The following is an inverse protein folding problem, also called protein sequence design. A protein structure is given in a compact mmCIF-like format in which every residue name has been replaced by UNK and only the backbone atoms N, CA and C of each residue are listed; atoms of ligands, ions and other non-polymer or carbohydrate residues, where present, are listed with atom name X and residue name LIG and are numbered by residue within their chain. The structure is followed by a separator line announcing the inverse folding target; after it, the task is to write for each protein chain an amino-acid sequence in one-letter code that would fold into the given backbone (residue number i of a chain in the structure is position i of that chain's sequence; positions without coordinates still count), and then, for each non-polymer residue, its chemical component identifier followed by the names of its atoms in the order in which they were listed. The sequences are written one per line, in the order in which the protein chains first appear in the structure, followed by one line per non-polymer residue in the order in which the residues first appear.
data_IF_554755915795
#
_entry.id   IF_554755915795
#
_cell.length_a   1.000
_cell.length_b   1.000
_cell.length_c   1.000
_cell.angle_alpha   90.00
_cell.angle_beta   90.00
_cell.angle_gamma   90.00
#
_symmetry.space_group_name_H-M   'P 1'
#
loop_
_entity.id
_entity.type
_entity.pdbx_description
1 polymer ?
#
# COMPACT_ATOMS: atom_id res chain seq x y z
N UNK A 1 -5.43 0.43 42.43
CA UNK A 1 -5.21 0.40 40.79
C UNK A 1 -4.13 -0.35 40.62
N UNK A 2 -4.14 -1.85 40.99
CA UNK A 2 -2.83 -2.63 40.92
C UNK A 2 -1.53 -2.67 40.56
N UNK A 3 -0.32 -2.46 41.69
CA UNK A 3 0.68 -2.40 40.82
C UNK A 3 1.31 -3.02 39.54
N UNK A 4 0.56 -4.35 39.34
CA UNK A 4 0.51 -5.00 38.10
C UNK A 4 0.45 -4.28 36.74
N UNK A 5 -1.05 -3.46 36.92
CA UNK A 5 -1.77 -2.78 35.98
C UNK A 5 -0.91 -1.61 35.23
N UNK A 6 -0.26 -0.94 36.61
CA UNK A 6 0.78 0.46 36.15
C UNK A 6 1.97 -0.12 35.37
N UNK A 7 2.58 -1.30 35.80
CA UNK A 7 4.11 -2.10 35.38
C UNK A 7 3.69 -2.58 33.49
N UNK A 8 2.19 -2.53 33.31
CA UNK A 8 1.95 -3.59 32.06
C UNK A 8 2.06 -2.25 31.24
N UNK A 9 1.10 -1.18 31.92
CA UNK A 9 0.96 0.17 31.20
C UNK A 9 2.18 1.04 30.81
N UNK A 10 3.15 1.16 31.98
CA UNK A 10 4.12 1.59 31.08
C UNK A 10 5.17 0.97 30.26
N UNK A 11 5.29 -0.71 30.45
CA UNK A 11 5.62 -1.23 29.80
C UNK A 11 5.51 -0.89 28.30
N UNK A 12 4.10 -1.26 28.11
CA UNK A 12 3.24 -0.94 26.72
C UNK A 12 3.43 0.32 26.31
N UNK A 13 3.66 1.26 26.88
CA UNK A 13 4.33 3.05 26.56
C UNK A 13 5.86 2.63 26.36
N UNK A 14 6.83 2.18 27.19
CA UNK A 14 8.07 2.32 26.61
C UNK A 14 8.42 1.94 25.48
N UNK A 15 7.51 0.56 24.76
CA UNK A 15 7.93 -0.02 23.25
C UNK A 15 7.13 0.78 22.74
N UNK A 16 5.93 1.67 22.53
CA UNK A 16 5.41 2.25 21.91
C UNK A 16 6.45 3.30 21.29
N UNK A 17 6.56 4.09 22.22
CA UNK A 17 7.86 5.11 22.18
C UNK A 17 9.19 4.78 21.22
N UNK A 18 9.75 3.46 21.88
CA UNK A 18 11.04 2.85 21.54
C UNK A 18 10.88 2.23 19.69
N UNK A 19 9.29 1.85 19.54
CA UNK A 19 8.87 1.90 18.04
C UNK A 19 8.36 3.05 17.25
N UNK A 20 8.51 4.30 18.12
CA UNK A 20 7.86 5.36 17.02
C UNK A 20 8.94 6.06 17.03
N UNK A 21 9.82 6.05 17.47
CA UNK A 21 11.52 6.81 17.82
C UNK A 21 12.19 6.12 16.40
N UNK A 22 12.43 4.48 16.13
CA UNK A 22 12.94 3.68 15.34
C UNK A 22 12.41 4.54 13.93
N UNK A 23 10.62 4.37 13.89
CA UNK A 23 10.34 4.85 12.91
C UNK A 23 10.59 6.24 12.07
N UNK A 24 10.31 7.18 13.36
CA UNK A 24 10.71 8.42 12.97
C UNK A 24 12.13 8.81 12.72
N UNK A 25 13.58 8.02 12.86
CA UNK A 25 14.83 8.36 12.51
C UNK A 25 15.09 8.33 10.94
N UNK A 26 14.79 7.08 10.40
CA UNK A 26 15.05 7.49 8.91
C UNK A 26 14.35 8.67 8.17
N UNK A 27 13.08 8.89 8.67
CA UNK A 27 12.12 10.09 8.29
C UNK A 27 12.98 11.24 8.81
N UNK A 28 12.96 11.36 9.86
CA UNK A 28 13.70 12.82 10.31
C UNK A 28 15.13 12.98 9.58
N UNK A 29 15.81 12.04 9.37
CA UNK A 29 17.10 11.92 8.61
C UNK A 29 16.87 12.38 7.58
N UNK A 30 15.83 11.84 6.72
CA UNK A 30 14.73 12.25 5.05
C UNK A 30 15.18 13.55 4.86
N UNK A 31 14.21 14.22 6.19
CA UNK A 31 13.96 15.53 5.89
C UNK A 31 15.01 16.35 6.44
N UNK A 32 16.04 15.75 7.23
CA UNK A 32 17.26 16.74 7.68
C UNK A 32 18.43 16.65 6.34
N UNK A 33 18.14 15.52 5.30
CA UNK A 33 19.40 15.29 4.64
C UNK A 33 18.06 16.42 3.00
N UNK A 34 16.93 16.49 3.09
CA UNK A 34 17.08 17.59 2.18
C UNK A 34 16.98 18.93 2.47
N UNK A 35 16.98 19.42 3.42
CA UNK A 35 17.50 20.31 3.88
C UNK A 35 18.63 20.90 3.85
N UNK A 36 19.77 20.04 3.61
CA UNK A 36 21.18 20.41 3.90
C UNK A 36 21.73 20.89 2.44
N UNK A 37 22.81 21.69 2.35
CA UNK A 37 23.69 22.33 1.32
C UNK A 37 24.62 21.46 0.87
N UNK A 38 25.04 20.34 1.32
CA UNK A 38 25.80 19.84 0.76
C UNK A 38 25.45 17.93 1.27
N UNK A 39 25.70 16.76 0.62
CA UNK A 39 25.40 15.82 1.17
C UNK A 39 26.45 14.75 1.34
N UNK A 40 27.36 15.14 1.92
CA UNK A 40 28.64 15.25 2.76
C UNK A 40 28.33 15.52 4.18
N UNK A 41 27.87 16.53 4.25
CA UNK A 41 27.66 16.91 5.74
C UNK A 41 26.78 15.88 6.75
N UNK A 42 27.98 15.28 7.78
CA UNK A 42 27.09 13.95 8.53
C UNK A 42 26.95 14.92 9.75
N UNK A 43 26.99 15.40 10.25
CA UNK A 43 26.49 16.33 11.07
C UNK A 43 24.66 16.16 11.33
N UNK A 44 24.12 15.74 13.07
CA UNK A 44 23.04 15.65 12.82
C UNK A 44 22.44 16.79 12.77
N UNK A 45 22.88 18.44 13.26
CA UNK A 45 21.90 19.30 12.43
C UNK A 45 23.00 19.79 11.20
N UNK A 46 22.35 20.42 10.28
CA UNK A 46 23.35 20.79 9.37
C UNK A 46 23.67 21.91 9.70
N UNK A 47 25.03 22.48 8.81
CA UNK A 47 26.16 23.61 9.11
C UNK A 47 25.21 24.46 8.44
N UNK A 48 24.79 24.36 7.12
CA UNK A 48 24.46 25.47 6.58
C UNK A 48 22.70 24.75 6.05
N UNK A 49 21.53 25.20 6.02
CA UNK A 49 20.36 25.19 6.03
C UNK A 49 20.10 25.88 4.44
N UNK A 50 19.20 25.16 3.39
CA UNK A 50 19.22 25.63 2.32
C UNK A 50 17.77 24.61 1.45
N UNK A 51 17.20 25.87 0.68
CA UNK A 51 15.82 25.09 -0.04
C UNK A 51 16.47 24.77 -1.53
N UNK A 52 17.81 24.85 -1.79
CA UNK A 52 18.20 24.52 -3.33
C UNK A 52 17.85 23.38 -3.54
N UNK A 53 17.92 22.32 -2.67
CA UNK A 53 17.30 20.91 -3.14
C UNK A 53 16.01 21.03 -3.72
N UNK A 54 15.17 21.53 -3.29
CA UNK A 54 14.02 21.67 -3.65
C UNK A 54 13.56 22.88 -4.93
N UNK A 55 14.42 23.86 -4.93
CA UNK A 55 14.31 24.73 -6.44
C UNK A 55 14.59 24.30 -7.59
N UNK A 56 16.15 23.01 -7.22
CA UNK A 56 16.86 22.22 -8.49
C UNK A 56 15.81 21.41 -8.92
N UNK A 57 14.88 20.65 -8.01
CA UNK A 57 14.20 19.52 -8.06
C UNK A 57 13.32 19.86 -9.07
N UNK A 58 12.34 20.95 -8.71
CA UNK A 58 11.30 21.68 -9.42
C UNK A 58 11.56 22.47 -10.53
N UNK A 59 12.74 22.80 -11.11
CA UNK A 59 13.79 23.12 -12.26
C UNK A 59 13.83 21.96 -13.05
N UNK A 60 14.31 21.02 -12.36
CA UNK A 60 14.48 19.57 -13.08
C UNK A 60 13.31 19.34 -14.55
N UNK A 61 13.42 19.04 -16.01
CA UNK A 61 12.51 19.02 -16.90
C UNK A 61 11.88 17.56 -16.54
N UNK A 62 12.36 16.48 -16.12
CA UNK A 62 12.02 15.74 -16.00
C UNK A 62 10.90 15.45 -14.53
N UNK A 63 11.36 16.26 -13.79
CA UNK A 63 10.47 16.11 -12.15
C UNK A 63 8.84 16.07 -12.56
N UNK A 64 7.69 17.49 -12.91
CA UNK A 64 7.10 17.55 -13.13
C UNK A 64 6.22 16.66 -14.25
N UNK A 65 6.79 16.43 -15.22
CA UNK A 65 5.96 15.20 -15.99
C UNK A 65 6.24 13.92 -15.47
N UNK A 66 7.45 13.33 -14.60
CA UNK A 66 6.96 12.16 -14.05
C UNK A 66 6.38 12.21 -12.80
N UNK A 67 5.49 12.71 -12.33
CA UNK A 67 4.72 12.95 -11.03
C UNK A 67 3.85 13.12 -11.67
N UNK A 68 3.24 13.54 -13.04
CA UNK A 68 2.23 13.82 -13.62
C UNK A 68 2.04 12.21 -14.38
N UNK A 69 2.93 11.51 -14.83
CA UNK A 69 3.04 9.98 -15.27
C UNK A 69 2.64 9.35 -14.04
N UNK A 70 3.04 9.38 -13.27
CA UNK A 70 2.60 8.18 -11.83
C UNK A 70 1.44 8.81 -11.05
N UNK A 71 0.66 10.04 -11.51
CA UNK A 71 -0.35 10.24 -10.73
C UNK A 71 -1.54 9.65 -11.95
N UNK A 72 -1.00 9.68 -13.58
CA UNK A 72 -2.10 8.92 -14.50
C UNK A 72 -1.86 7.54 -14.56
N UNK A 73 -0.89 6.49 -14.35
CA UNK A 73 -0.96 5.79 -14.03
C UNK A 73 -1.24 5.06 -12.89
N UNK A 74 -1.36 5.76 -11.59
CA UNK A 74 -1.99 5.49 -10.22
C UNK A 74 -3.92 5.46 -10.63
N UNK A 75 -3.85 6.74 -11.21
CA UNK A 75 -5.32 6.58 -11.41
C UNK A 75 -5.66 5.70 -12.22
N UNK A 76 -5.39 5.22 -13.49
CA UNK A 76 -5.88 4.74 -14.90
C UNK A 76 -5.75 3.23 -14.01
N UNK A 77 -5.11 2.79 -13.21
CA UNK A 77 -5.06 1.57 -12.53
C UNK A 77 -6.12 1.29 -11.77
N UNK A 78 -6.14 2.52 -10.79
CA UNK A 78 -7.26 2.12 -9.46
C UNK A 78 -9.01 2.05 -10.64
N UNK A 79 -8.73 2.76 -11.29
CA UNK A 79 -10.24 2.71 -12.45
C UNK A 79 -10.34 1.42 -12.92
N UNK A 80 -9.43 0.74 -13.62
CA UNK A 80 -9.66 -0.65 -14.37
C UNK A 80 -8.98 -1.62 -12.72
N UNK A 81 -8.29 -1.27 -12.08
CA UNK A 81 -8.50 -2.71 -10.89
C UNK A 81 -10.03 -2.61 -10.26
N UNK A 82 -10.42 -1.44 -9.72
CA UNK A 82 -10.99 -1.48 -8.82
C UNK A 82 -12.38 -2.25 -9.08
N UNK A 83 -13.21 -1.99 -10.10
CA UNK A 83 -14.08 -2.89 -10.78
C UNK A 83 -14.41 -3.90 -11.09
N UNK A 84 -13.11 -4.59 -11.74
CA UNK A 84 -12.63 -6.09 -11.71
C UNK A 84 -12.74 -6.64 -9.85
N UNK A 85 -11.92 -6.01 -8.91
CA UNK A 85 -11.74 -6.97 -8.16
C UNK A 85 -13.19 -6.97 -7.30
N UNK A 86 -14.01 -5.71 -7.07
CA UNK A 86 -15.05 -5.52 -6.24
C UNK A 86 -16.00 -6.81 -6.84
N UNK A 87 -15.98 -6.82 -8.54
CA UNK A 87 -16.38 -8.03 -9.02
C UNK A 87 -16.36 -9.41 -8.76
N UNK A 88 -14.97 -9.47 -8.51
CA UNK A 88 -14.41 -11.03 -8.14
C UNK A 88 -14.43 -11.26 -6.91
N UNK A 89 -14.38 -10.43 -5.98
CA UNK A 89 -14.31 -10.70 -4.50
C UNK A 89 -16.04 -10.86 -4.14
N UNK A 90 -16.80 -10.04 -4.98
CA UNK A 90 -18.19 -10.61 -4.61
C UNK A 90 -18.84 -11.60 -4.89
N UNK A 91 -18.27 -12.66 -6.36
CA UNK A 91 -18.86 -13.67 -6.55
C UNK A 91 -17.82 -14.45 -5.68
N UNK A 92 -16.56 -14.32 -5.33
CA UNK A 92 -15.90 -15.17 -4.21
C UNK A 92 -16.57 -15.41 -2.96
N UNK A 93 -16.84 -14.33 -2.33
CA UNK A 93 -17.00 -14.06 -0.87
C UNK A 93 -18.83 -13.93 -0.74
N UNK A 94 -19.89 -14.20 -1.44
CA UNK A 94 -20.94 -13.77 -1.44
C UNK A 94 -21.59 -14.96 -1.97
N UNK A 95 -21.77 -15.22 -3.21
CA UNK A 95 -22.00 -16.00 -4.50
C UNK A 95 -21.47 -17.47 -3.72
N UNK A 96 -22.26 -18.44 -3.76
CA UNK A 96 -21.96 -19.84 -3.73
C UNK A 96 -20.94 -20.82 -4.50
N UNK A 97 -20.31 -20.43 -4.75
CA UNK A 97 -18.83 -20.36 -6.21
C UNK A 97 -18.20 -21.39 -5.55
N UNK A 98 -17.94 -22.42 -6.15
CA UNK A 98 -17.18 -23.43 -5.74
C UNK A 98 -15.13 -23.32 -6.30
N UNK A 99 -15.11 -21.83 -5.75
CA UNK A 99 -13.47 -21.60 -6.10
C UNK A 99 -12.87 -21.64 -5.36
N UNK A 100 -12.76 -23.19 -4.57
CA UNK A 100 -11.53 -23.15 -3.51
C UNK A 100 -9.94 -23.38 -3.99
N UNK A 101 -10.46 -23.82 -5.02
CA UNK A 101 -9.11 -23.63 -5.95
C UNK A 101 -8.67 -22.24 -6.79
N UNK A 102 -9.34 -21.64 -7.16
CA UNK A 102 -9.18 -19.72 -7.68
C UNK A 102 -8.49 -19.04 -6.19
N UNK A 103 -9.22 -19.53 -4.95
CA UNK A 103 -8.56 -18.78 -3.73
C UNK A 103 -7.08 -19.03 -3.85
N UNK A 104 -7.11 -20.30 -3.50
CA UNK A 104 -5.58 -20.50 -3.05
C UNK A 104 -4.31 -20.20 -4.79
N UNK A 105 -4.88 -20.12 -5.69
CA UNK A 105 -4.02 -19.54 -6.87
C UNK A 105 -3.67 -18.21 -6.48
N UNK A 106 -5.05 -17.62 -6.33
CA UNK A 106 -4.96 -16.22 -5.62
C UNK A 106 -4.25 -15.49 -4.38
N UNK A 107 -4.02 -16.59 -3.39
CA UNK A 107 -2.97 -16.51 -2.56
C UNK A 107 -1.68 -16.44 -3.07
N UNK A 108 -1.65 -17.77 -3.80
CA UNK A 108 -0.03 -18.41 -3.99
C UNK A 108 0.62 -17.31 -5.30
N UNK A 109 -0.22 -16.26 -6.15
CA UNK A 109 0.51 -15.98 -6.50
C UNK A 109 1.87 -14.80 -6.65
N UNK A 110 1.05 -14.02 -5.27
CA UNK A 110 2.13 -12.67 -4.72
C UNK A 110 2.81 -13.34 -3.86
N UNK A 111 2.90 -14.73 -3.89
CA UNK A 111 4.46 -15.48 -2.93
C UNK A 111 4.90 -15.55 -3.97
N UNK A 112 4.77 -15.72 -5.53
CA UNK A 112 5.97 -15.79 -6.34
C UNK A 112 7.01 -14.90 -6.33
N UNK A 113 8.47 -14.89 -6.35
CA UNK A 113 9.24 -14.30 -6.59
C UNK A 113 9.11 -13.40 -7.26
N UNK A 114 9.05 -11.70 -7.41
CA UNK A 114 8.93 -11.02 -8.34
C UNK A 114 10.08 -10.69 -9.65
N UNK A 115 11.19 -10.87 -9.01
CA UNK A 115 12.48 -11.28 -9.84
C UNK A 115 11.88 -12.18 -10.87
N UNK A 116 11.68 -13.04 -10.65
CA UNK A 116 11.85 -14.60 -11.51
C UNK A 116 10.54 -14.54 -12.53
N UNK A 117 9.57 -13.55 -12.67
CA UNK A 117 8.37 -13.64 -13.66
C UNK A 117 8.83 -12.05 -14.46
N UNK A 118 9.94 -11.18 -13.37
CA UNK A 118 10.32 -9.97 -14.27
C UNK A 118 10.87 -9.81 -15.77
N UNK A 119 11.65 -11.11 -16.20
CA UNK A 119 12.10 -11.45 -17.08
C UNK A 119 11.53 -12.24 -18.44
N UNK A 120 10.33 -12.94 -18.55
CA UNK A 120 9.10 -13.21 -19.00
C UNK A 120 7.97 -11.96 -19.31
N UNK A 121 8.09 -11.46 -18.18
CA UNK A 121 6.87 -10.48 -18.18
C UNK A 121 7.55 -9.18 -19.21
N UNK A 122 8.74 -8.47 -19.13
CA UNK A 122 9.17 -7.89 -20.25
C UNK A 122 9.42 -8.15 -21.76
N UNK A 123 9.93 -9.71 -22.04
CA UNK A 123 9.59 -10.15 -23.10
C UNK A 123 8.47 -10.13 -23.50
N UNK A 124 7.47 -10.60 -22.65
CA UNK A 124 5.79 -10.57 -23.07
C UNK A 124 5.28 -9.11 -23.74
N UNK A 125 5.79 -8.03 -22.60
CA UNK A 125 5.41 -6.39 -23.17
C UNK A 125 6.12 -6.18 -24.61
N UNK A 126 7.36 -6.37 -24.70
CA UNK A 126 7.76 -6.07 -25.58
C UNK A 126 7.44 -6.68 -26.93
N UNK A 127 6.89 -7.96 -27.01
CA UNK A 127 6.40 -8.64 -27.85
C UNK A 127 4.93 -8.12 -28.36
N UNK A 128 4.00 -7.45 -27.48
CA UNK A 128 2.87 -6.79 -27.75
C UNK A 128 3.18 -5.16 -27.77
N UNK A 129 4.31 -5.18 -28.09
CA UNK A 129 4.57 -3.15 -28.24
C UNK A 129 4.28 -2.52 -26.91
N UNK A 130 3.72 -2.77 -25.73
CA UNK A 130 3.27 -2.04 -24.73
C UNK A 130 4.73 -2.27 -24.02
N UNK A 131 6.15 -2.06 -24.33
CA UNK A 131 7.96 -1.91 -23.78
C UNK A 131 7.99 -0.48 -23.60
N UNK A 132 8.60 0.00 -22.59
CA UNK A 132 8.87 1.35 -22.69
C UNK A 132 7.05 2.60 -22.71
N UNK A 133 6.24 2.05 -22.10
CA UNK A 133 4.85 2.80 -22.46
C UNK A 133 4.28 2.79 -21.12
N UNK A 134 3.20 4.37 -20.43
CA UNK A 134 2.69 3.97 -19.34
C UNK A 134 1.79 2.91 -19.71
N UNK A 135 0.87 2.34 -20.93
CA UNK A 135 0.18 1.15 -20.71
C UNK A 135 0.54 0.48 -20.16
N UNK A 136 2.06 0.14 -20.57
CA UNK A 136 2.21 -1.22 -20.00
C UNK A 136 2.94 -1.51 -19.00
N UNK A 137 2.56 0.12 -18.12
CA UNK A 137 3.04 -0.48 -16.56
C UNK A 137 1.73 -0.50 -16.04
N UNK A 138 0.59 0.16 -16.32
CA UNK A 138 -0.74 0.22 -16.08
C UNK A 138 -1.00 -1.17 -15.90
N UNK A 139 -1.17 -1.85 -17.18
CA UNK A 139 -1.39 -3.45 -17.57
C UNK A 139 -0.67 -4.15 -16.17
N UNK A 140 1.07 -3.75 -16.18
CA UNK A 140 1.50 -4.87 -15.13
C UNK A 140 0.86 -4.36 -13.49
N UNK A 141 0.79 -3.51 -13.33
CA UNK A 141 0.48 -3.03 -12.13
C UNK A 141 -1.40 -3.61 -12.04
N UNK A 142 -1.89 -3.56 -12.71
CA UNK A 142 -3.36 -3.92 -12.66
C UNK A 142 -3.14 -5.67 -12.42
N UNK A 143 -2.20 -6.74 -13.40
CA UNK A 143 -1.97 -8.05 -13.34
C UNK A 143 -1.02 -8.47 -11.83
N UNK A 144 -0.37 -7.07 -11.45
CA UNK A 144 0.85 -7.50 -9.76
C UNK A 144 -0.15 -7.93 -9.15
N UNK A 145 -1.81 -6.54 -8.61
CA UNK A 145 -2.29 -5.86 -7.68
C UNK A 145 -3.11 -7.09 -7.61
N UNK A 146 -4.05 -7.36 -8.62
CA UNK A 146 -5.34 -7.92 -8.69
C UNK A 146 -5.68 -9.18 -7.99
N UNK A 147 -4.70 -10.14 -7.98
CA UNK A 147 -4.86 -11.24 -6.86
C UNK A 147 -4.65 -10.71 -5.29
N UNK A 148 -3.99 -10.25 -4.77
CA UNK A 148 -3.94 -10.05 -3.89
C UNK A 148 -4.90 -8.84 -3.02
N UNK A 149 -5.32 -7.99 -4.02
CA UNK A 149 -6.53 -6.95 -3.51
C UNK A 149 -8.16 -8.11 -3.63
N UNK A 150 -7.88 -8.85 -4.83
CA UNK A 150 -9.08 -9.58 -4.62
C UNK A 150 -9.38 -10.55 -3.49
N UNK A 151 -8.23 -11.18 -2.95
CA UNK A 151 -8.19 -12.19 -1.74
C UNK A 151 -8.29 -11.30 -0.51
N UNK A 152 -8.10 -10.16 -0.47
CA UNK A 152 -8.00 -9.52 0.43
C UNK A 152 -9.58 -8.73 0.30
N UNK A 153 -10.11 -7.83 -0.66
CA UNK A 153 -11.28 -7.69 -0.35
C UNK A 153 -12.49 -8.51 -0.68
N UNK A 154 -12.14 -9.71 -0.89
CA UNK A 154 -13.20 -11.18 -0.47
C UNK A 154 -13.43 -11.40 0.68
N UNK A 155 -12.25 -11.42 1.67
CA UNK A 155 -12.25 -11.75 2.97
C UNK A 155 -13.54 -10.43 4.13
N UNK A 156 -13.12 -9.17 3.45
CA UNK A 156 -14.09 -8.08 3.86
C UNK A 156 -15.40 -8.51 3.70
N UNK A 157 -15.25 -8.82 2.66
CA UNK A 157 -17.20 -9.02 1.94
C UNK A 157 -18.01 -10.11 2.69
N UNK A 158 -16.64 -11.41 3.01
CA UNK A 158 -17.35 -12.96 3.70
C UNK A 158 -17.66 -12.38 5.04
N UNK A 159 -17.02 -10.97 5.61
CA UNK A 159 -17.61 -10.68 7.16
C UNK A 159 -18.77 -10.39 7.23
N UNK A 160 -19.28 -11.07 8.28
CA UNK A 160 -21.12 -10.62 8.07
C UNK A 160 -21.42 -9.52 8.44
N UNK A 161 -21.79 -8.49 8.17
CA UNK A 161 -22.52 -7.45 8.41
C UNK A 161 -22.96 -7.45 9.37
N UNK A 162 -22.50 -7.64 11.39
CA UNK A 162 -23.49 -7.35 12.62
C UNK A 162 -23.98 -6.80 12.53
N UNK A 163 -24.83 -5.73 11.94
CA UNK A 163 -25.75 -4.74 12.34
C UNK A 163 -26.87 -5.24 12.75
N UNK A 164 -27.17 -6.49 13.37
CA UNK A 164 -28.80 -7.29 13.28
C UNK A 164 -28.97 -6.98 15.09
N UNK A 165 -27.62 -7.44 15.45
CA UNK A 165 -27.60 -7.54 17.19
C UNK A 165 -27.58 -6.37 17.70
N UNK A 166 -27.71 -5.11 17.48
CA UNK A 166 -27.88 -3.65 17.37
C UNK A 166 -29.20 -3.90 18.18
N UNK A 167 -30.40 -4.24 17.22
CA UNK A 167 -31.63 -3.85 17.28
C UNK A 167 -32.38 -4.86 18.04
N UNK A 168 -31.58 -5.98 18.16
CA UNK A 168 -32.09 -6.69 18.96
C UNK A 168 -32.68 -6.30 20.62
N UNK A 169 -31.69 -5.92 20.91
CA UNK A 169 -31.31 -5.19 22.50
C UNK A 169 -31.76 -4.06 22.43
N UNK A 170 -32.53 -3.53 21.50
CA UNK A 170 -32.96 -2.25 21.52
C UNK A 170 -35.01 -2.27 21.75
N UNK A 171 -35.26 -3.85 21.10
CA UNK A 171 -36.62 -3.92 21.32
C UNK A 171 -36.84 -4.93 22.37
N UNK A 172 -36.54 -4.95 23.35
CA UNK A 172 -36.36 -5.99 24.77
C UNK A 172 -36.38 -4.80 25.87
N UNK A 173 -35.98 -3.60 25.99
CA UNK A 173 -36.31 -2.56 26.75
C UNK A 173 -37.53 -1.80 26.86
N UNK A 174 -38.75 -2.08 25.72
CA UNK A 174 -40.06 -1.30 25.40
C UNK A 174 -41.31 -2.77 25.70
N UNK A 175 -40.79 -3.65 26.94
CA UNK A 175 -42.06 -4.51 27.64
C UNK A 175 -42.32 -4.06 28.81
#
# INVERSE_FOLDING_TARGET
MNSEKRRTVFFRAFWRIVILLFVMIPLLWGVRTSLCASNYDKNLIPKEFTLDNYSNLLKSPSFLPGIWNSVMVALCTILILLPIVTLASYALGRMKFKGRFLEKVLLLLPLLPAIAILIPLVQNMNAIGLYNNLLGVIVLNVVFLLPFTTYLLKNFMALPVSYTHLRAHETELHL
#
